data_IF_403159154551
#
_entry.id   IF_403159154551
#
_cell.length_a   1.000
_cell.length_b   1.000
_cell.length_c   1.000
_cell.angle_alpha   90.00
_cell.angle_beta   90.00
_cell.angle_gamma   90.00
#
_symmetry.space_group_name_H-M   'P 1'
#
loop_
_entity.id
_entity.type
_entity.pdbx_description
1 polymer ?
#
# COMPACT_ATOMS: atom_id res chain seq x y z
N UNK A 1 -11.36 4.34 11.48
CA UNK A 1 -10.17 5.64 11.17
C UNK A 1 -9.43 4.71 9.99
N UNK A 2 -9.55 5.64 8.71
CA UNK A 2 -9.50 4.92 7.44
C UNK A 2 -7.90 5.37 7.20
N UNK A 3 -7.31 4.50 7.52
CA UNK A 3 -5.93 4.40 6.70
C UNK A 3 -5.55 5.14 5.44
N UNK A 4 -4.62 5.85 4.88
CA UNK A 4 -4.26 6.22 3.69
C UNK A 4 -3.48 5.11 3.30
N UNK A 5 -3.87 4.39 1.68
CA UNK A 5 -3.82 3.53 1.07
C UNK A 5 -3.65 3.39 -0.41
N UNK A 6 -2.29 2.96 -0.73
CA UNK A 6 -2.47 2.70 -1.98
C UNK A 6 -2.46 0.90 -2.29
N UNK A 7 -2.96 1.02 -3.14
CA UNK A 7 -3.21 -0.45 -3.53
C UNK A 7 -2.37 -1.54 -4.77
N UNK A 8 -2.65 -1.92 -5.07
CA UNK A 8 -1.19 -2.97 -6.00
C UNK A 8 -2.12 -4.33 -7.06
N UNK A 9 -2.20 -4.22 -8.08
CA UNK A 9 -2.79 -5.19 -8.51
C UNK A 9 -1.98 -5.51 -9.78
N UNK A 10 -2.21 -7.37 -10.54
CA UNK A 10 -1.78 -7.96 -11.52
C UNK A 10 -2.77 -6.87 -12.04
N UNK A 11 -1.84 -6.45 -13.67
CA UNK A 11 -2.48 -5.84 -14.36
C UNK A 11 -1.99 -6.59 -15.78
N UNK A 12 -2.72 -7.94 -16.25
CA UNK A 12 -2.24 -8.30 -17.44
C UNK A 12 -2.38 -7.40 -18.90
N UNK A 13 -1.54 -8.22 -19.77
CA UNK A 13 -0.85 -7.17 -20.72
C UNK A 13 -2.13 -7.18 -21.71
N UNK A 14 -2.16 -5.57 -22.06
CA UNK A 14 -3.73 -5.40 -22.64
C UNK A 14 -4.69 -5.14 -22.11
N UNK A 15 -4.56 -5.10 -20.55
CA UNK A 15 -5.68 -4.47 -19.72
C UNK A 15 -5.29 -3.19 -19.06
N UNK A 16 -5.77 -2.85 -18.38
CA UNK A 16 -5.96 -1.12 -17.37
C UNK A 16 -6.12 -1.45 -16.10
N UNK A 17 -5.44 -0.80 -15.33
CA UNK A 17 -6.09 -0.89 -13.88
C UNK A 17 -6.77 -0.77 -13.34
N UNK A 18 -8.22 0.12 -13.94
CA UNK A 18 -9.89 0.32 -13.90
C UNK A 18 -10.28 -0.87 -14.16
N UNK A 19 -9.92 -1.63 -15.38
CA UNK A 19 -10.66 -2.63 -16.09
C UNK A 19 -10.56 -4.02 -15.01
N UNK A 20 -9.12 -4.19 -14.07
CA UNK A 20 -9.43 -4.80 -13.35
C UNK A 20 -9.39 -4.69 -12.09
N UNK A 21 -10.23 -3.23 -11.77
CA UNK A 21 -10.47 -3.21 -10.48
C UNK A 21 -11.92 -3.43 -10.30
N UNK A 22 -12.84 -3.08 -11.65
CA UNK A 22 -14.10 -3.27 -12.19
C UNK A 22 -14.19 -4.90 -11.83
N UNK A 23 -13.42 -5.48 -12.26
CA UNK A 23 -13.50 -6.96 -12.59
C UNK A 23 -13.58 -7.68 -10.68
N UNK A 24 -12.69 -7.22 -10.17
CA UNK A 24 -12.48 -7.28 -8.51
C UNK A 24 -13.62 -7.08 -7.75
N UNK A 25 -14.15 -5.89 -8.27
CA UNK A 25 -15.43 -5.28 -7.47
C UNK A 25 -16.23 -6.00 -7.74
N UNK A 26 -16.60 -6.25 -8.99
CA UNK A 26 -17.68 -7.01 -9.17
C UNK A 26 -17.59 -8.76 -8.88
N UNK A 27 -16.43 -8.93 -8.39
CA UNK A 27 -16.37 -10.11 -8.40
C UNK A 27 -16.53 -10.38 -6.48
N UNK A 28 -16.71 -9.10 -6.08
CA UNK A 28 -16.57 -8.92 -3.97
C UNK A 28 -17.49 -9.23 -3.65
N UNK A 29 -17.79 -10.37 -2.67
CA UNK A 29 -18.48 -10.90 -1.83
C UNK A 29 -17.80 -10.40 -0.59
N UNK A 30 -18.77 -10.11 0.28
CA UNK A 30 -18.49 -9.08 1.70
C UNK A 30 -19.29 -10.28 2.70
N UNK A 31 -19.45 -11.65 2.47
CA UNK A 31 -20.00 -12.69 3.01
C UNK A 31 -18.57 -13.70 2.70
N UNK A 32 -17.98 -13.62 1.99
CA UNK A 32 -17.14 -14.70 1.60
C UNK A 32 -16.25 -14.99 2.84
N UNK A 33 -15.50 -15.95 3.18
CA UNK A 33 -14.58 -16.24 3.81
C UNK A 33 -12.95 -16.16 2.85
N UNK A 34 -11.86 -15.32 3.47
CA UNK A 34 -10.43 -14.78 2.81
C UNK A 34 -10.63 -16.25 2.55
N UNK A 35 -9.82 -16.10 0.98
CA UNK A 35 -9.01 -17.29 0.10
C UNK A 35 -7.72 -17.44 1.15
N UNK A 36 -7.61 -18.06 1.40
CA UNK A 36 -5.94 -18.38 1.70
C UNK A 36 -5.27 -18.42 0.35
N UNK A 37 -3.67 -17.81 0.67
CA UNK A 37 -2.74 -17.43 0.07
C UNK A 37 -2.18 -18.30 -0.44
N UNK A 38 -1.92 -18.81 -1.88
CA UNK A 38 -1.33 -19.97 -2.56
C UNK A 38 -0.08 -19.12 -3.21
N UNK A 39 1.28 -18.81 -2.35
CA UNK A 39 2.47 -18.36 -3.14
C UNK A 39 3.21 -19.15 -4.00
N UNK A 40 3.63 -18.83 -4.72
CA UNK A 40 4.64 -19.76 -5.88
C UNK A 40 6.15 -19.32 -4.82
N UNK A 41 7.31 -20.45 -4.81
CA UNK A 41 8.38 -20.25 -4.06
C UNK A 41 9.18 -18.79 -5.34
N UNK A 42 8.98 -18.23 -6.34
CA UNK A 42 8.81 -17.05 -7.04
C UNK A 42 8.24 -15.85 -6.08
N UNK A 43 7.00 -15.77 -5.88
CA UNK A 43 5.75 -14.81 -4.74
C UNK A 43 7.00 -14.80 -3.35
N UNK A 44 7.12 -15.89 -3.05
CA UNK A 44 7.89 -15.91 -1.80
C UNK A 44 9.21 -15.08 -1.34
N UNK A 45 10.23 -15.22 -2.88
CA UNK A 45 11.32 -14.80 -2.79
C UNK A 45 11.17 -13.46 -3.28
N UNK A 46 10.12 -12.59 -3.48
CA UNK A 46 10.21 -11.44 -3.87
C UNK A 46 9.63 -10.90 -2.57
N UNK A 47 8.94 -11.76 -1.18
CA UNK A 47 8.63 -10.81 -0.10
C UNK A 47 9.93 -10.93 0.67
N UNK A 48 10.71 -11.73 0.15
CA UNK A 48 12.12 -11.39 1.08
C UNK A 48 12.81 -10.08 0.71
N UNK A 49 12.98 -10.54 -0.70
CA UNK A 49 13.40 -9.30 -1.22
C UNK A 49 12.99 -7.55 -0.67
N UNK A 50 11.34 -7.93 -0.26
CA UNK A 50 10.57 -6.39 0.00
C UNK A 50 10.78 -6.18 1.39
N UNK A 51 10.78 -7.01 2.43
CA UNK A 51 10.98 -7.13 3.76
C UNK A 51 12.45 -6.95 3.72
N UNK A 52 13.76 -6.87 3.20
CA UNK A 52 14.92 -6.09 3.21
C UNK A 52 14.98 -4.98 2.72
N UNK A 53 14.31 -4.82 1.72
CA UNK A 53 14.51 -3.53 0.93
C UNK A 53 13.66 -2.10 1.46
N UNK A 54 12.39 -2.62 2.38
CA UNK A 54 11.79 -1.61 2.93
C UNK A 54 12.02 -1.28 3.92
N UNK A 55 12.91 -2.66 5.15
CA UNK A 55 13.86 -2.08 6.52
C UNK A 55 14.84 -1.43 6.01
N UNK A 56 15.69 -1.36 5.22
CA UNK A 56 16.26 -0.65 4.88
C UNK A 56 15.92 1.34 4.09
N UNK A 57 14.67 1.22 3.51
CA UNK A 57 14.35 2.37 3.57
C UNK A 57 13.97 3.23 3.90
N UNK A 58 13.05 2.17 5.65
CA UNK A 58 12.18 3.12 6.39
C UNK A 58 13.50 3.13 7.24
N UNK A 59 14.53 3.20 7.36
CA UNK A 59 15.61 3.54 8.25
C UNK A 59 15.68 2.78 10.10
N UNK A 60 15.26 1.30 10.16
CA UNK A 60 15.37 0.83 10.97
C UNK A 60 14.54 -1.11 11.10
N UNK A 61 13.98 -1.61 11.83
CA UNK A 61 13.30 -2.85 11.88
C UNK A 61 11.93 -2.74 11.60
N UNK A 62 11.78 -3.80 11.28
CA UNK A 62 10.27 -4.28 9.76
C UNK A 62 10.04 -5.20 11.06
N UNK A 63 8.28 -5.60 11.66
CA UNK A 63 7.88 -6.91 12.05
C UNK A 63 7.21 -7.84 10.73
N UNK A 64 7.15 -8.86 10.49
CA UNK A 64 6.44 -9.67 9.85
C UNK A 64 5.98 -10.69 10.63
N UNK A 65 4.63 -10.48 9.94
CA UNK A 65 3.79 -11.49 10.39
C UNK A 65 3.28 -12.37 8.84
N UNK A 66 3.27 -13.64 9.23
CA UNK A 66 2.18 -14.56 8.36
C UNK A 66 0.83 -14.89 8.40
N UNK A 67 -0.04 -14.38 7.97
CA UNK A 67 -1.47 -14.82 8.35
C UNK A 67 -2.31 -16.32 6.93
N UNK A 68 -3.21 -16.55 7.22
CA UNK A 68 -3.41 -17.92 5.99
C UNK A 68 -3.79 -17.33 4.73
N UNK A 69 -4.20 -15.89 4.50
CA UNK A 69 -4.65 -14.78 3.81
C UNK A 69 -3.59 -13.56 2.55
N UNK A 70 -2.59 -13.84 4.01
CA UNK A 70 -1.28 -13.14 3.46
C UNK A 70 -0.39 -12.71 4.55
N UNK A 71 0.88 -12.23 3.71
CA UNK A 71 1.66 -11.87 4.29
C UNK A 71 1.59 -10.66 4.95
N UNK A 72 2.23 -10.18 6.03
CA UNK A 72 2.47 -8.52 6.54
C UNK A 72 3.97 -8.40 7.07
N UNK A 73 4.12 -7.06 6.34
CA UNK A 73 5.33 -6.37 7.00
C UNK A 73 4.92 -5.27 7.56
N UNK A 74 5.23 -4.74 8.62
CA UNK A 74 4.83 -3.52 9.51
C UNK A 74 5.47 -2.47 10.37
N UNK A 75 6.12 -1.48 10.65
CA UNK A 75 6.57 -0.44 11.23
C UNK A 75 5.54 0.17 11.97
N UNK A 76 5.64 -0.24 13.37
CA UNK A 76 4.81 0.48 14.51
C UNK A 76 5.92 2.26 15.64
N UNK A 77 7.30 2.19 14.63
CA UNK A 77 8.44 2.73 15.73
C UNK A 77 8.09 4.24 14.89
N UNK A 78 8.16 5.44 15.14
CA UNK A 78 8.82 6.15 14.55
C UNK A 78 9.56 6.06 13.66
N UNK A 79 9.37 7.39 12.41
CA UNK A 79 8.00 7.99 12.37
C UNK A 79 6.31 7.50 12.47
N UNK A 80 6.04 6.52 12.37
CA UNK A 80 4.44 6.41 12.34
C UNK A 80 4.38 4.66 11.69
N UNK A 81 3.42 4.41 11.73
CA UNK A 81 3.00 3.04 11.06
C UNK A 81 2.91 3.06 9.68
N UNK A 82 3.45 2.44 9.02
CA UNK A 82 3.11 1.56 7.98
C UNK A 82 3.26 0.32 8.08
N UNK A 83 2.50 -0.42 7.10
CA UNK A 83 2.30 -1.37 6.68
C UNK A 83 1.96 -2.20 5.40
N UNK A 84 2.87 -3.26 4.94
CA UNK A 84 2.25 -3.53 3.82
C UNK A 84 1.89 -5.04 3.83
N UNK A 85 0.73 -5.66 3.43
CA UNK A 85 0.20 -6.62 2.60
C UNK A 85 0.78 -7.36 1.66
N UNK A 86 0.75 -8.52 1.67
CA UNK A 86 1.26 -8.80 0.15
C UNK A 86 0.05 -10.56 0.48
N UNK A 87 -0.50 -10.78 -0.99
CA UNK A 87 -0.68 -12.36 -1.48
C UNK A 87 0.29 -12.97 -2.35
N UNK A 88 0.57 -12.64 -3.42
CA UNK A 88 1.22 -12.64 -4.32
C UNK A 88 0.96 -12.08 -5.58
N UNK A 89 0.00 -11.94 -6.17
CA UNK A 89 -1.49 -11.12 -6.50
C UNK A 89 -1.75 -10.07 -6.35
N UNK A 90 -1.62 -9.46 -5.25
CA UNK A 90 -2.18 -8.07 -4.93
C UNK A 90 -1.52 -7.81 -3.99
N UNK A 91 -1.28 -6.28 -3.79
CA UNK A 91 -1.00 -5.47 -2.29
C UNK A 91 -1.37 -4.35 -1.66
N UNK A 92 -1.30 -4.47 -0.55
CA UNK A 92 -1.76 -2.89 0.48
C UNK A 92 -0.63 -2.07 0.51
N UNK A 93 -0.19 -1.35 0.53
CA UNK A 93 0.93 -0.30 1.08
C UNK A 93 -0.11 0.95 2.08
N UNK A 94 -0.15 0.86 3.53
CA UNK A 94 -0.68 1.55 4.61
C UNK A 94 -0.01 2.41 5.34
N UNK A 95 -0.03 3.71 5.38
CA UNK A 95 0.65 4.61 6.44
C UNK A 95 -1.02 5.15 7.38
N UNK A 96 0.02 5.80 8.96
CA UNK A 96 -1.56 6.19 9.55
C UNK A 96 -2.07 7.55 9.03
N UNK A 97 -2.95 7.71 9.44
CA UNK A 97 -3.61 9.41 8.77
C UNK A 97 -3.71 10.82 9.46
N UNK A 98 -2.33 10.92 10.59
CA UNK A 98 -2.34 11.98 11.51
C UNK A 98 -1.37 12.93 11.01
N UNK A 99 -1.28 12.80 9.42
CA UNK A 99 -0.04 13.64 8.93
C UNK A 99 -0.68 15.05 8.35
N UNK A 100 -0.08 16.29 8.97
CA UNK A 100 -0.91 17.52 8.31
C UNK A 100 0.46 18.47 8.29
N UNK A 101 0.04 19.20 7.05
CA UNK A 101 1.63 20.29 6.88
C UNK A 101 2.73 19.56 6.14
N UNK A 102 4.05 19.89 7.19
CA UNK A 102 5.24 19.05 6.41
C UNK A 102 5.13 17.87 6.77
N UNK A 103 4.81 17.63 7.89
CA UNK A 103 4.64 15.71 7.96
C UNK A 103 4.09 15.13 6.71
N UNK A 104 2.97 15.36 6.51
CA UNK A 104 2.01 15.12 5.24
C UNK A 104 2.86 14.70 4.14
N UNK A 105 3.75 15.52 3.83
CA UNK A 105 4.57 15.60 2.61
C UNK A 105 5.42 14.46 3.01
N UNK A 106 6.29 14.77 4.40
CA UNK A 106 7.07 13.64 4.22
C UNK A 106 7.06 11.82 4.60
N UNK A 107 5.07 11.69 4.90
CA UNK A 107 4.70 10.70 4.87
C UNK A 107 4.42 10.14 3.51
N UNK A 108 3.73 11.01 2.70
CA UNK A 108 3.85 10.69 1.42
C UNK A 108 5.17 10.64 0.37
N UNK A 109 6.31 11.10 0.71
CA UNK A 109 7.69 10.67 0.12
C UNK A 109 7.94 9.50 0.46
N UNK A 110 7.73 9.17 1.93
CA UNK A 110 8.07 7.66 1.88
C UNK A 110 6.82 6.49 1.62
N UNK A 111 5.85 7.04 2.04
CA UNK A 111 4.63 6.02 1.26
C UNK A 111 5.21 5.72 -0.61
N UNK A 112 5.36 6.81 -1.44
CA UNK A 112 6.05 6.48 -2.67
C UNK A 112 7.01 5.53 -2.71
N UNK A 113 7.82 6.09 -1.77
CA UNK A 113 9.31 5.51 -2.11
C UNK A 113 8.63 3.89 -2.04
N UNK A 114 8.08 3.76 -0.95
CA UNK A 114 8.12 2.33 -0.60
C UNK A 114 7.23 1.38 -1.56
N UNK A 115 6.28 2.39 -2.20
CA UNK A 115 4.90 2.26 -3.68
C UNK A 115 6.01 1.78 -4.30
N UNK A 116 6.78 2.38 -4.87
CA UNK A 116 7.80 2.37 -6.03
C UNK A 116 8.80 0.98 -6.16
N UNK A 117 8.81 0.57 -4.61
CA UNK A 117 9.55 -0.80 -4.91
C UNK A 117 8.85 -1.90 -4.56
N UNK A 118 7.48 -1.62 -4.12
CA UNK A 118 6.89 -2.68 -4.59
C UNK A 118 6.32 -3.13 -5.94
N UNK A 119 6.36 -2.11 -6.83
CA UNK A 119 5.85 -1.88 -7.79
C UNK A 119 7.34 -2.51 -8.82
N UNK A 120 8.66 -2.67 -8.35
CA UNK A 120 9.85 -2.86 -8.90
C UNK A 120 10.02 -4.48 -8.55
N UNK A 121 9.57 -4.66 -7.28
CA UNK A 121 10.22 -6.32 -7.02
C UNK A 121 8.79 -7.29 -7.36
N UNK A 122 7.60 -6.63 -7.45
CA UNK A 122 6.49 -7.79 -7.81
C UNK A 122 6.32 -7.43 -9.61
N UNK A 123 6.18 -6.70 -9.89
CA UNK A 123 5.92 -6.39 -11.29
C UNK A 123 4.10 -6.08 -10.98
N UNK A 124 3.62 -6.09 -9.72
CA UNK A 124 2.38 -5.35 -9.83
C UNK A 124 2.14 -4.11 -10.25
N UNK A 125 1.07 -3.64 -10.59
CA UNK A 125 0.58 -1.00 -10.98
C UNK A 125 0.34 -1.22 -9.47
N UNK A 126 0.82 -0.22 -9.29
CA UNK A 126 0.25 0.48 -7.87
C UNK A 126 -0.48 1.46 -7.88
N UNK A 127 -1.82 2.14 -7.75
CA UNK A 127 -2.84 3.18 -7.72
C UNK A 127 -3.16 3.66 -6.59
N UNK A 128 -2.75 4.92 -6.31
CA UNK A 128 -2.95 5.85 -5.28
C UNK A 128 -4.79 6.73 -4.90
N UNK A 129 -5.76 5.29 -4.85
CA UNK A 129 -7.19 5.77 -4.83
C UNK A 129 -7.47 7.24 -4.12
N UNK A 130 -6.92 7.58 -2.90
CA UNK A 130 -7.15 9.10 -2.64
C UNK A 130 -6.41 10.21 -3.70
N UNK A 131 -5.17 9.89 -3.79
CA UNK A 131 -4.92 11.03 -4.94
C UNK A 131 -5.54 11.10 -6.48
N UNK A 132 -5.98 9.69 -6.96
CA UNK A 132 -6.60 9.48 -8.21
C UNK A 132 -5.44 9.62 -8.97
N UNK A 133 -4.64 8.74 -8.68
CA UNK A 133 -3.19 8.58 -9.35
C UNK A 133 -2.45 7.19 -9.74
N UNK A 134 -1.67 7.16 -10.57
CA UNK A 134 -0.66 5.98 -11.02
C UNK A 134 0.35 6.15 -9.85
N UNK A 135 0.71 4.86 -9.26
CA UNK A 135 2.02 5.14 -8.09
C UNK A 135 3.26 5.53 -9.15
N UNK A 136 3.57 4.80 -10.40
CA UNK A 136 4.61 5.06 -11.46
C UNK A 136 4.91 6.56 -11.79
N UNK A 137 4.09 7.04 -11.92
CA UNK A 137 3.72 8.19 -12.60
C UNK A 137 3.57 9.67 -11.93
N UNK A 138 2.68 9.26 -10.34
CA UNK A 138 2.02 9.63 -9.71
C UNK A 138 3.06 11.00 -8.57
N UNK A 139 2.36 12.19 -8.59
CA UNK A 139 2.78 13.32 -7.73
C UNK A 139 3.17 13.14 -6.54
N UNK A 140 4.27 12.97 -5.73
CA UNK A 140 3.90 13.39 -4.03
C UNK A 140 3.57 14.37 -3.47
N UNK A 141 3.66 15.36 -4.28
CA UNK A 141 2.58 16.82 -3.69
C UNK A 141 1.09 16.64 -3.60
N UNK A 142 0.84 15.53 -4.74
CA UNK A 142 -0.92 15.47 -4.88
C UNK A 142 -1.16 14.38 -3.72
N UNK A 143 -0.35 13.14 -3.54
CA UNK A 143 -0.69 12.50 -2.23
C UNK A 143 -0.59 12.86 -0.75
N UNK A 144 0.64 14.11 -0.65
CA UNK A 144 0.64 14.81 0.32
C UNK A 144 -0.58 15.75 0.31
N UNK A 145 -1.20 16.17 -0.50
CA UNK A 145 -2.35 17.32 -0.53
C UNK A 145 -3.72 16.32 0.29
N UNK A 146 -3.68 15.56 -0.63
CA UNK A 146 -4.74 14.25 -0.07
C UNK A 146 -4.66 14.09 1.66
N UNK A 147 -3.38 13.60 1.82
CA UNK A 147 -3.20 12.53 2.68
C UNK A 147 -3.55 13.90 4.24
N UNK A 148 -2.80 15.25 3.91
CA UNK A 148 -3.16 16.59 4.43
C UNK A 148 -4.87 16.82 4.64
N UNK A 149 -5.61 16.83 3.74
CA UNK A 149 -6.88 17.55 3.41
C UNK A 149 -7.75 16.28 3.78
N UNK A 150 -7.74 15.15 3.99
CA UNK A 150 -8.35 14.05 4.65
C UNK A 150 -8.20 14.24 6.35
N UNK A 151 -6.70 14.18 6.94
CA UNK A 151 -6.85 14.57 7.67
C UNK A 151 -6.88 15.79 8.60
N UNK A 152 -7.13 17.01 7.95
CA UNK A 152 -8.26 17.98 8.33
C UNK A 152 -10.00 17.76 8.83
N UNK A 153 -10.07 16.93 7.95
CA UNK A 153 -11.49 16.38 7.87
C UNK A 153 -11.83 15.83 9.08
N UNK A 154 -10.72 15.10 9.63
CA UNK A 154 -11.11 14.05 10.71
C UNK A 154 -10.94 14.94 12.04
N UNK A 155 -9.89 15.98 11.93
CA UNK A 155 -9.63 16.96 13.29
C UNK A 155 -10.65 17.92 13.30
N UNK A 156 -11.40 18.15 12.20
CA UNK A 156 -12.50 18.85 12.18
C UNK A 156 -14.00 18.08 12.61
N UNK A 157 -14.44 16.88 12.18
CA UNK A 157 -15.62 16.13 12.11
C UNK A 157 -15.70 15.26 13.13
N UNK A 158 -14.13 14.69 14.22
CA UNK A 158 -14.58 13.49 14.93
C UNK A 158 -13.86 13.55 16.04
N UNK A 159 -13.83 14.70 16.55
CA UNK A 159 -13.34 15.64 17.90
C UNK A 159 -14.59 15.88 18.53
#
# INVERSE_FOLDING_TARGET
MVPYEIHFLRVPAGRTYDEVLDDINAAYDPDADPEPMRLTAGQRAVWERLVRRVGEAVGGPVECEEYPSCLTLCRTAPPGYLQLDYDGDSAALQVAYRHAGPDARRAAEELYRVARMVEAETGLQGYDGQAGQPVATGAVDRAAAALGGVSRWAQENLT
#
